data_IF_804144634335
#
_entry.id   IF_804144634335
#
_cell.length_a   1.000
_cell.length_b   1.000
_cell.length_c   1.000
_cell.angle_alpha   90.00
_cell.angle_beta   90.00
_cell.angle_gamma   90.00
#
_symmetry.space_group_name_H-M   'P 1'
#
loop_
_entity.id
_entity.type
_entity.pdbx_description
1 polymer ?
#
# COMPACT_ATOMS: atom_id res chain seq x y z
N UNK A 1 17.67 -7.88 10.36
CA UNK A 1 19.22 -8.57 10.73
C UNK A 1 19.36 -9.30 9.35
N UNK A 2 20.82 -9.42 9.03
CA UNK A 2 21.21 -9.66 8.08
C UNK A 2 21.71 -11.72 8.61
N UNK A 3 20.64 -12.32 7.65
CA UNK A 3 20.72 -14.03 8.28
C UNK A 3 22.15 -14.17 7.59
N UNK A 4 22.58 -15.20 8.65
CA UNK A 4 23.57 -16.10 8.55
C UNK A 4 23.56 -16.90 7.47
N UNK A 5 24.28 -17.67 6.66
CA UNK A 5 24.09 -18.77 6.03
C UNK A 5 23.69 -20.27 6.89
N UNK A 6 24.43 -20.10 8.16
CA UNK A 6 23.61 -21.28 8.73
C UNK A 6 22.14 -21.19 9.03
N UNK A 7 21.77 -19.89 9.42
CA UNK A 7 20.02 -19.74 9.64
C UNK A 7 19.34 -19.83 8.48
N UNK A 8 20.10 -19.57 6.89
CA UNK A 8 19.10 -19.63 5.98
C UNK A 8 19.16 -21.61 5.83
N UNK A 9 20.08 -21.94 5.97
CA UNK A 9 20.47 -23.57 5.88
C UNK A 9 19.39 -24.11 6.95
N UNK A 10 19.51 -24.20 8.16
CA UNK A 10 18.62 -24.08 9.37
C UNK A 10 17.14 -23.75 8.91
N UNK A 11 16.72 -22.96 7.84
CA UNK A 11 15.17 -22.33 7.50
C UNK A 11 14.90 -23.34 6.83
N UNK A 12 15.81 -23.52 5.79
CA UNK A 12 15.54 -24.56 4.55
C UNK A 12 14.71 -25.86 4.58
N UNK A 13 15.58 -26.07 5.98
CA UNK A 13 15.86 -27.57 6.15
C UNK A 13 14.64 -28.07 7.44
N UNK A 14 13.63 -27.07 8.17
CA UNK A 14 12.68 -26.82 8.80
C UNK A 14 11.96 -27.11 8.02
N UNK A 15 10.62 -28.42 8.28
CA UNK A 15 9.54 -28.62 7.94
C UNK A 15 8.42 -27.42 7.69
N UNK A 16 7.83 -27.01 6.63
CA UNK A 16 6.83 -25.97 6.98
C UNK A 16 5.37 -26.70 7.48
N UNK A 17 4.78 -26.80 8.50
CA UNK A 17 3.94 -27.30 8.69
C UNK A 17 2.32 -26.15 8.40
N UNK A 18 1.66 -27.35 7.78
CA UNK A 18 0.42 -26.65 6.39
C UNK A 18 -0.48 -27.05 7.41
N UNK A 19 -1.59 -25.90 7.33
CA UNK A 19 -3.09 -26.20 7.88
C UNK A 19 -4.02 -25.97 7.38
N UNK A 20 -5.14 -26.59 6.93
CA UNK A 20 -6.49 -26.41 6.47
C UNK A 20 -7.41 -25.94 7.10
N UNK A 21 -8.36 -25.62 6.63
CA UNK A 21 -9.38 -24.88 7.64
C UNK A 21 -10.05 -25.92 8.20
N UNK A 22 -10.51 -26.67 7.96
CA UNK A 22 -11.02 -28.48 8.45
C UNK A 22 -9.87 -28.31 10.00
N UNK A 23 -8.42 -28.49 9.75
CA UNK A 23 -7.75 -28.49 11.00
C UNK A 23 -8.03 -27.72 12.51
N UNK A 24 -8.57 -26.60 11.87
CA UNK A 24 -8.94 -25.10 12.86
C UNK A 24 -10.26 -24.84 13.17
N UNK A 25 -11.26 -25.82 12.80
CA UNK A 25 -12.64 -26.28 12.66
C UNK A 25 -12.93 -24.59 12.36
N UNK A 26 -12.99 -24.25 11.24
CA UNK A 26 -13.40 -23.18 10.47
C UNK A 26 -14.16 -23.34 8.70
N UNK A 27 -15.19 -22.68 9.34
CA UNK A 27 -16.32 -22.67 7.99
C UNK A 27 -15.92 -21.64 6.56
N UNK A 28 -15.83 -22.64 5.77
CA UNK A 28 -15.21 -21.84 4.43
C UNK A 28 -16.16 -20.66 4.16
N UNK A 29 -17.22 -20.54 4.63
CA UNK A 29 -18.33 -19.44 4.15
C UNK A 29 -17.73 -18.28 4.76
N UNK A 30 -16.88 -17.94 5.83
CA UNK A 30 -16.51 -17.03 6.73
C UNK A 30 -15.03 -16.68 6.26
N UNK A 31 -14.55 -16.78 5.51
CA UNK A 31 -13.01 -16.57 5.05
C UNK A 31 -13.49 -16.59 3.64
N UNK A 32 -12.33 -15.95 2.77
CA UNK A 32 -11.85 -15.78 1.68
C UNK A 32 -12.63 -14.65 1.24
N UNK A 33 -13.37 -14.73 -0.39
CA UNK A 33 -13.93 -13.69 -0.85
C UNK A 33 -15.92 -14.32 -0.05
N UNK A 34 -16.07 -14.78 0.00
CA UNK A 34 -17.29 -15.52 0.71
C UNK A 34 -17.77 -15.04 1.75
N UNK A 35 -16.96 -15.21 3.07
CA UNK A 35 -17.05 -14.18 3.84
C UNK A 35 -16.76 -12.93 4.05
N UNK A 36 -15.98 -12.71 3.06
CA UNK A 36 -16.08 -10.92 2.85
C UNK A 36 -17.42 -9.52 2.47
N UNK A 37 -17.19 -8.57 3.64
CA UNK A 37 -18.27 -7.68 3.62
C UNK A 37 -18.30 -7.19 2.40
N UNK A 38 -16.75 -7.04 1.85
CA UNK A 38 -16.61 -6.26 0.50
C UNK A 38 -16.17 -6.65 -0.71
N UNK A 39 -16.25 -6.18 -1.84
CA UNK A 39 -15.51 -6.58 -3.14
C UNK A 39 -14.85 -5.61 -3.62
N UNK A 40 -13.92 -5.19 -4.15
CA UNK A 40 -12.92 -4.81 -4.75
C UNK A 40 -13.69 -4.93 -6.63
N UNK A 41 -14.95 -3.65 -6.82
CA UNK A 41 -14.88 -3.18 -8.45
C UNK A 41 -14.09 -2.90 -9.25
N UNK A 42 -13.37 -2.15 -9.10
CA UNK A 42 -12.08 -2.13 -10.06
C UNK A 42 -10.90 -1.59 -8.88
N UNK A 43 -9.75 -1.97 -9.65
CA UNK A 43 -8.50 -1.09 -9.47
C UNK A 43 -7.57 -0.78 -10.95
N UNK A 44 -7.20 0.56 -10.46
CA UNK A 44 -6.77 1.49 -11.13
C UNK A 44 -5.94 1.98 -11.42
N UNK A 45 -4.50 1.74 -12.18
CA UNK A 45 -3.33 2.55 -11.81
C UNK A 45 -3.35 4.04 -11.65
N UNK A 46 -2.86 4.53 -10.50
CA UNK A 46 -2.29 6.16 -10.53
C UNK A 46 -1.80 6.75 -11.63
N UNK A 47 -2.65 7.65 -12.22
CA UNK A 47 -2.02 7.89 -13.72
C UNK A 47 -0.68 8.84 -12.94
N UNK A 48 0.31 9.15 -13.92
CA UNK A 48 1.93 9.25 -13.72
C UNK A 48 2.07 11.14 -12.97
N UNK A 49 2.76 11.44 -12.16
CA UNK A 49 2.84 12.39 -11.93
C UNK A 49 2.93 13.39 -13.04
N UNK A 50 2.36 14.56 -13.42
CA UNK A 50 3.06 15.41 -14.38
C UNK A 50 3.89 16.31 -13.48
N UNK A 51 4.68 16.96 -14.28
CA UNK A 51 5.59 18.37 -13.96
C UNK A 51 4.45 19.37 -13.41
N UNK A 52 4.90 20.28 -12.01
CA UNK A 52 4.35 20.87 -11.20
C UNK A 52 4.36 22.27 -12.17
N UNK A 53 3.57 23.32 -11.49
CA UNK A 53 3.84 24.47 -12.12
C UNK A 53 4.68 25.08 -11.76
N UNK A 54 6.07 25.99 -12.66
CA UNK A 54 6.92 26.62 -12.20
C UNK A 54 6.54 27.67 -12.46
N UNK A 55 6.81 28.58 -10.98
CA UNK A 55 6.57 30.05 -10.62
C UNK A 55 8.20 30.84 -10.63
N UNK A 56 8.13 31.77 -11.70
CA UNK A 56 9.55 32.50 -11.24
C UNK A 56 9.12 33.83 -10.54
N UNK A 57 9.67 34.12 -9.47
CA UNK A 57 9.58 35.13 -8.84
C UNK A 57 9.95 36.64 -9.26
N UNK A 58 9.20 37.51 -9.29
CA UNK A 58 9.36 38.61 -9.79
C UNK A 58 8.84 39.87 -8.99
N UNK A 59 8.92 39.28 -7.51
CA UNK A 59 8.06 39.78 -6.34
C UNK A 59 6.72 39.55 -5.62
N UNK A 60 5.97 38.98 -6.18
CA UNK A 60 4.56 38.08 -6.00
C UNK A 60 4.57 36.99 -5.73
N UNK A 61 5.40 36.13 -5.87
CA UNK A 61 5.75 34.82 -5.80
C UNK A 61 5.33 34.31 -4.31
N UNK A 62 5.22 35.11 -3.16
CA UNK A 62 5.09 34.72 -2.17
C UNK A 62 3.30 34.62 -1.91
N UNK A 63 2.76 35.60 -3.09
CA UNK A 63 1.28 35.50 -3.07
C UNK A 63 0.59 34.33 -3.79
N UNK A 64 1.35 34.01 -5.04
CA UNK A 64 1.27 33.16 -6.01
C UNK A 64 1.17 31.57 -5.14
N UNK A 65 2.34 31.50 -4.60
CA UNK A 65 2.15 29.98 -3.51
C UNK A 65 1.02 29.96 -2.77
N UNK A 66 0.92 31.06 -1.66
CA UNK A 66 -0.11 31.32 -0.65
C UNK A 66 -1.33 30.57 -1.47
N UNK A 67 -2.12 31.48 -2.51
CA UNK A 67 -3.13 31.14 -3.17
C UNK A 67 -3.24 29.93 -3.81
N UNK A 68 -2.14 29.20 -4.35
CA UNK A 68 -1.92 27.69 -4.75
C UNK A 68 -2.35 27.01 -3.82
N UNK A 69 -1.71 26.82 -2.51
CA UNK A 69 -1.94 26.06 -1.12
C UNK A 69 -3.20 26.47 -0.06
N UNK A 70 -4.33 27.32 -0.39
CA UNK A 70 -5.28 27.82 -0.39
C UNK A 70 -6.31 27.00 -1.45
N UNK A 71 -6.14 27.32 -2.23
CA UNK A 71 -6.74 26.58 -3.65
C UNK A 71 -7.08 25.20 -3.35
N UNK A 72 -5.97 24.40 -3.66
CA UNK A 72 -5.70 23.04 -3.29
C UNK A 72 -6.27 22.46 -1.75
N UNK A 73 -6.81 23.09 -1.01
CA UNK A 73 -6.60 23.06 0.15
C UNK A 73 -5.99 22.75 1.73
N UNK A 74 -4.40 23.04 1.45
CA UNK A 74 -3.82 22.56 2.08
C UNK A 74 -3.37 23.44 3.28
N UNK A 75 -3.81 24.71 3.17
CA UNK A 75 -4.40 25.84 4.38
C UNK A 75 -5.76 26.36 4.17
#
# INVERSE_FOLDING_TARGET
RYPSFKGIMAAKKKPVESWDLEDLDIEAGEVGLGGSWSVVEDASARPARTAGTIVTDEGEGGKQLAEFLAGQKFI
#
